data_IF_656207927789
#
_entry.id   IF_656207927789
#
_cell.length_a   1.000
_cell.length_b   1.000
_cell.length_c   1.000
_cell.angle_alpha   90.00
_cell.angle_beta   90.00
_cell.angle_gamma   90.00
#
_symmetry.space_group_name_H-M   'P 1'
#
loop_
_entity.id
_entity.type
_entity.pdbx_description
1 polymer ?
#
# COMPACT_ATOMS: atom_id res chain seq x y z
N UNK A 1 6.75 2.76 -16.76
CA UNK A 1 7.15 1.83 -15.47
C UNK A 1 5.60 1.42 -14.78
N UNK A 2 5.35 0.70 -13.69
CA UNK A 2 4.10 0.44 -13.55
C UNK A 2 4.92 0.50 -11.84
N UNK A 3 4.25 1.28 -10.80
CA UNK A 3 4.80 1.08 -9.37
C UNK A 3 2.80 -0.35 -8.17
N UNK A 4 2.97 -0.86 -8.13
CA UNK A 4 1.91 -1.61 -7.30
C UNK A 4 2.05 -1.54 -6.20
N UNK A 5 0.99 -0.73 -5.47
CA UNK A 5 0.88 -0.75 -3.86
C UNK A 5 0.50 -1.54 -3.07
N UNK A 6 0.46 -2.47 -2.24
CA UNK A 6 0.08 -3.07 -1.10
C UNK A 6 0.49 -3.07 -0.08
N UNK A 7 -0.56 -3.06 1.14
CA UNK A 7 -0.35 -2.89 2.50
C UNK A 7 -0.20 -4.29 2.88
N UNK A 8 0.83 -4.62 3.51
CA UNK A 8 1.17 -5.96 4.25
C UNK A 8 2.06 -6.85 3.96
N UNK A 9 2.90 -7.45 4.27
CA UNK A 9 3.62 -8.29 3.56
C UNK A 9 3.06 -9.85 3.04
N UNK A 10 2.12 -10.29 3.77
CA UNK A 10 1.57 -11.29 3.73
C UNK A 10 0.70 -11.20 1.97
N UNK A 11 0.27 -9.90 1.86
CA UNK A 11 -0.52 -9.36 0.49
C UNK A 11 0.73 -9.31 -0.57
N UNK A 12 1.79 -9.47 -0.43
CA UNK A 12 2.75 -8.99 -1.37
C UNK A 12 2.74 -10.58 -2.77
N UNK A 13 2.61 -11.68 -1.83
CA UNK A 13 2.89 -12.93 -2.74
C UNK A 13 1.97 -12.91 -3.50
N UNK A 14 0.61 -13.20 -3.28
CA UNK A 14 -0.06 -13.31 -4.63
C UNK A 14 -0.04 -12.16 -5.64
N UNK A 15 -0.37 -10.72 -5.15
CA UNK A 15 -0.10 -9.46 -5.74
C UNK A 15 1.49 -9.71 -7.00
N UNK A 16 2.19 -10.40 -6.59
CA UNK A 16 3.31 -10.93 -7.62
C UNK A 16 2.93 -12.23 -7.84
N UNK A 17 2.31 -13.22 -8.18
CA UNK A 17 1.95 -14.45 -8.64
C UNK A 17 0.80 -13.55 -9.84
N UNK A 18 -0.26 -13.00 -9.52
CA UNK A 18 -1.52 -12.00 -10.36
C UNK A 18 -0.84 -11.49 -11.28
N UNK A 19 0.39 -10.52 -10.82
CA UNK A 19 1.46 -9.72 -12.22
C UNK A 19 2.09 -10.73 -12.77
N UNK A 20 2.39 -11.99 -12.40
CA UNK A 20 3.55 -12.51 -13.38
C UNK A 20 2.88 -13.28 -14.69
N UNK A 21 1.38 -13.24 -14.12
CA UNK A 21 0.42 -13.81 -15.32
C UNK A 21 -0.37 -12.80 -16.04
N UNK A 22 0.11 -11.73 -15.90
CA UNK A 22 -0.21 -10.81 -17.28
C UNK A 22 0.79 -9.57 -17.51
N UNK A 23 1.52 -10.01 -18.57
CA UNK A 23 2.43 -8.92 -19.36
C UNK A 23 2.10 -7.34 -19.40
N UNK A 24 0.84 -6.71 -19.39
CA UNK A 24 0.49 -5.40 -19.61
C UNK A 24 1.10 -5.41 -17.69
N UNK A 25 0.62 -6.43 -16.37
CA UNK A 25 0.48 -5.71 -15.05
C UNK A 25 2.41 -6.07 -14.62
N UNK A 26 3.26 -6.06 -15.33
CA UNK A 26 4.34 -6.08 -15.25
C UNK A 26 4.90 -4.67 -14.55
N UNK A 27 5.30 -4.91 -13.60
CA UNK A 27 5.96 -3.97 -13.26
C UNK A 27 6.71 -3.89 -11.34
N UNK A 28 7.07 -3.17 -10.65
CA UNK A 28 7.37 -3.30 -9.25
C UNK A 28 6.30 -3.18 -8.19
N UNK A 29 6.57 -4.17 -7.37
CA UNK A 29 5.75 -4.35 -5.92
C UNK A 29 6.30 -3.52 -5.15
N UNK A 30 5.05 -2.88 -4.16
CA UNK A 30 5.66 -1.78 -3.09
C UNK A 30 4.74 -2.39 -1.77
N UNK A 31 5.46 -2.77 -1.00
CA UNK A 31 5.05 -3.23 0.59
C UNK A 31 4.98 -1.93 1.23
N UNK A 32 3.69 -1.31 1.65
CA UNK A 32 3.30 -0.34 2.78
C UNK A 32 3.11 -1.15 3.91
N UNK A 33 3.63 -0.48 4.97
CA UNK A 33 3.89 -1.44 6.14
C UNK A 33 2.82 -1.17 7.22
N UNK A 34 2.80 0.47 7.42
CA UNK A 34 2.25 1.33 8.12
C UNK A 34 0.66 1.23 8.12
N UNK A 35 -0.29 0.84 9.63
CA UNK A 35 -1.61 0.86 9.59
C UNK A 35 -1.68 2.11 9.76
N UNK A 36 -1.92 2.69 9.14
CA UNK A 36 -2.71 4.64 8.84
C UNK A 36 -4.20 4.39 9.80
N UNK A 37 -5.01 3.40 9.59
CA UNK A 37 -6.04 3.39 10.77
C UNK A 37 -5.57 3.57 12.09
N UNK A 38 -4.37 3.68 12.53
CA UNK A 38 -3.93 3.32 13.85
C UNK A 38 -2.92 4.42 14.09
N UNK A 39 -3.23 5.73 15.49
CA UNK A 39 -2.14 6.50 15.48
C UNK A 39 -2.33 8.05 15.03
N UNK A 40 -1.14 8.85 15.00
CA UNK A 40 -1.11 10.02 14.89
C UNK A 40 -0.97 10.40 13.29
N UNK A 41 -2.26 10.63 12.69
CA UNK A 41 -1.99 11.36 11.39
C UNK A 41 -1.50 12.50 11.24
N UNK A 42 -1.50 13.82 11.99
CA UNK A 42 -0.85 14.88 12.16
C UNK A 42 0.01 14.61 12.73
N UNK A 43 1.15 15.82 11.80
CA UNK A 43 2.52 16.13 12.81
C UNK A 43 2.42 16.16 14.24
N UNK A 44 3.28 15.84 15.19
CA UNK A 44 3.17 16.58 16.91
C UNK A 44 3.89 18.02 17.01
N UNK A 45 4.72 17.74 15.57
CA UNK A 45 5.04 19.48 16.37
C UNK A 45 5.73 19.68 14.91
N UNK A 46 5.85 21.12 14.72
CA UNK A 46 5.67 21.79 13.40
C UNK A 46 7.11 21.39 12.29
N UNK A 47 8.09 20.79 13.09
CA UNK A 47 9.14 20.49 12.62
C UNK A 47 9.30 19.29 12.01
N UNK A 48 8.58 18.20 13.10
CA UNK A 48 8.54 16.85 12.91
C UNK A 48 8.20 16.16 10.97
N UNK A 49 9.22 15.28 10.35
CA UNK A 49 8.48 14.93 9.34
C UNK A 49 7.14 13.85 9.76
N UNK A 50 6.36 13.57 8.61
CA UNK A 50 5.37 12.60 8.37
C UNK A 50 6.16 11.45 9.07
N UNK A 51 7.35 10.43 8.32
CA UNK A 51 7.51 9.67 8.93
C UNK A 51 8.19 9.28 10.04
N UNK A 52 8.82 10.28 10.61
CA UNK A 52 9.21 10.62 12.06
C UNK A 52 8.52 10.19 13.13
N UNK A 53 7.06 11.30 12.72
CA UNK A 53 5.99 11.14 13.54
C UNK A 53 4.95 9.46 14.14
N UNK A 54 5.34 8.97 12.84
CA UNK A 54 4.76 7.58 12.89
C UNK A 54 5.42 6.68 13.54
N UNK A 55 7.10 6.74 12.32
CA UNK A 55 8.03 6.11 13.64
C UNK A 55 8.15 5.79 14.69
N UNK A 56 7.98 6.91 15.52
CA UNK A 56 7.92 7.20 16.83
C UNK A 56 6.82 6.85 17.45
N UNK A 57 5.46 7.10 16.92
CA UNK A 57 4.41 6.48 17.68
C UNK A 57 4.35 4.66 17.78
N UNK A 58 5.19 4.25 16.81
CA UNK A 58 5.36 2.59 16.90
C UNK A 58 6.32 2.43 17.53
N UNK A 59 7.29 3.01 17.72
CA UNK A 59 8.36 2.83 18.53
C UNK A 59 7.77 2.50 20.04
N UNK A 60 6.89 4.28 20.25
CA UNK A 60 6.26 3.56 21.59
C UNK A 60 5.39 2.15 22.06
N UNK A 61 4.68 2.43 21.43
CA UNK A 61 4.13 0.82 21.55
C UNK A 61 4.85 -0.53 21.97
N UNK A 62 6.23 -0.31 21.05
CA UNK A 62 7.00 -1.27 21.13
C UNK A 62 8.33 -1.50 21.82
N UNK A 63 8.00 -0.86 23.20
CA UNK A 63 9.35 -0.26 23.68
C UNK A 63 10.51 -1.74 24.51
N UNK A 64 9.47 -2.86 24.40
CA UNK A 64 10.33 -3.90 24.88
C UNK A 64 10.22 -5.15 23.56
N UNK A 65 10.02 -4.99 22.39
CA UNK A 65 9.84 -6.04 21.22
C UNK A 65 11.31 -5.81 20.80
N UNK A 66 12.13 -6.88 20.74
CA UNK A 66 13.45 -6.96 19.74
C UNK A 66 13.51 -6.44 18.65
N UNK A 67 12.34 -6.71 17.96
CA UNK A 67 11.84 -6.38 16.31
C UNK A 67 11.50 -5.01 16.52
N UNK A 68 12.26 -4.16 15.90
CA UNK A 68 11.88 -2.64 15.65
C UNK A 68 11.51 -2.41 14.48
N UNK A 69 9.68 -1.86 14.38
CA UNK A 69 9.26 -1.74 13.39
C UNK A 69 9.38 -0.20 12.41
N UNK A 70 10.35 -0.61 11.49
CA UNK A 70 11.04 0.71 10.44
C UNK A 70 10.09 0.84 9.51
N UNK A 71 9.37 2.49 9.38
CA UNK A 71 8.43 2.46 8.24
C UNK A 71 9.23 3.15 7.55
N UNK A 72 9.75 2.56 6.30
CA UNK A 72 10.26 3.31 4.69
C UNK A 72 9.30 3.64 3.68
N UNK A 73 7.63 3.34 4.32
CA UNK A 73 6.83 3.95 3.16
C UNK A 73 6.64 4.88 2.27
N UNK A 74 6.84 6.33 3.32
CA UNK A 74 7.16 7.19 2.67
C UNK A 74 8.14 7.51 1.38
N UNK A 75 9.46 6.72 1.62
CA UNK A 75 10.47 6.81 0.94
C UNK A 75 9.88 6.21 -0.30
N UNK A 76 8.79 4.72 -0.51
CA UNK A 76 8.70 3.92 -1.71
C UNK A 76 7.89 4.92 -2.43
N UNK A 77 6.60 5.77 -1.74
CA UNK A 77 5.84 6.77 -2.52
C UNK A 77 6.11 7.60 -3.06
N UNK A 78 7.49 8.69 -2.21
CA UNK A 78 8.06 9.56 -2.83
C UNK A 78 8.95 9.37 -4.16
N UNK A 79 9.41 7.94 -4.42
CA UNK A 79 10.41 7.50 -5.39
C UNK A 79 9.07 7.06 -6.83
N UNK A 80 8.40 6.51 -6.42
CA UNK A 80 7.14 6.21 -7.20
C UNK A 80 6.73 7.68 -7.88
N UNK A 81 6.97 8.67 -6.88
CA UNK A 81 6.00 9.74 -7.26
C UNK A 81 7.33 10.60 -8.06
N UNK A 82 8.29 10.14 -7.84
CA UNK A 82 9.08 11.12 -8.79
C UNK A 82 9.17 10.39 -10.29
N UNK A 83 9.09 8.94 -10.42
CA UNK A 83 8.97 8.25 -11.47
C UNK A 83 7.50 8.88 -12.23
N UNK A 84 6.67 9.08 -12.00
CA UNK A 84 5.49 9.88 -12.39
C UNK A 84 5.47 10.90 -13.19
N UNK A 85 6.67 11.84 -12.24
CA UNK A 85 7.15 13.20 -12.65
C UNK A 85 7.98 13.25 -14.09
N UNK A 86 8.98 11.91 -14.30
CA UNK A 86 9.93 11.83 -14.89
C UNK A 86 9.47 11.56 -16.40
N UNK A 87 8.40 10.55 -16.15
CA UNK A 87 7.89 9.26 -17.39
C UNK A 87 6.39 9.25 -17.17
N UNK A 88 5.95 10.00 -18.59
CA UNK A 88 4.15 10.00 -18.80
C UNK A 88 3.60 8.78 -18.57
N UNK A 89 4.09 7.62 -18.76
CA UNK A 89 3.73 6.42 -19.09
C UNK A 89 3.95 5.62 -17.76
N UNK A 90 4.56 6.09 -16.63
CA UNK A 90 4.10 5.80 -15.30
C UNK A 90 3.31 5.83 -14.63
N UNK A 91 3.12 4.58 -14.11
CA UNK A 91 1.45 4.63 -13.46
C UNK A 91 1.79 3.72 -11.95
N UNK A 92 0.90 4.22 -11.25
CA UNK A 92 0.65 3.96 -9.86
C UNK A 92 -0.62 3.12 -9.82
N UNK A 93 -0.95 1.98 -9.08
CA UNK A 93 -1.49 1.16 -8.74
C UNK A 93 -1.67 0.64 -7.67
N UNK A 94 -3.10 0.85 -6.76
CA UNK A 94 -2.97 0.33 -5.79
C UNK A 94 -4.31 -0.46 -5.26
N UNK A 95 -3.83 -1.83 -4.72
CA UNK A 95 -4.58 -3.15 -4.14
C UNK A 95 -5.10 -3.16 -3.05
N UNK A 96 -6.00 -2.67 -3.10
CA UNK A 96 -6.97 -2.33 -2.04
C UNK A 96 -7.94 -3.36 -1.35
N UNK A 97 -7.95 -4.04 -0.44
CA UNK A 97 -8.79 -4.53 0.45
C UNK A 97 -9.84 -3.80 1.18
N UNK A 98 -10.86 -4.55 1.41
CA UNK A 98 -11.85 -3.36 2.30
C UNK A 98 -12.00 -3.59 3.89
N UNK A 99 -10.38 -3.31 4.38
CA UNK A 99 -10.29 -2.61 5.25
C UNK A 99 -10.10 -1.53 5.96
N UNK A 100 -10.34 -0.58 7.42
CA UNK A 100 -9.79 0.56 7.59
C UNK A 100 -8.66 0.81 7.23
N UNK A 101 -7.29 0.30 7.52
CA UNK A 101 -6.14 0.54 6.91
C UNK A 101 -6.24 0.58 5.47
N UNK A 102 -6.59 0.01 4.36
CA UNK A 102 -6.32 0.01 3.32
C UNK A 102 -7.25 1.53 3.15
N UNK A 103 -8.69 1.72 3.56
CA UNK A 103 -9.14 3.10 3.22
C UNK A 103 -8.29 4.53 3.29
N UNK A 104 -7.38 4.03 4.58
CA UNK A 104 -6.60 5.00 5.11
C UNK A 104 -5.28 5.15 4.45
N UNK A 105 -4.76 4.19 4.06
CA UNK A 105 -3.48 4.45 2.60
C UNK A 105 -3.97 4.43 1.25
N UNK A 106 -5.24 4.46 0.93
CA UNK A 106 -6.13 5.33 -0.38
C UNK A 106 -5.69 6.38 0.09
N UNK A 107 -6.33 7.44 0.84
CA UNK A 107 -6.28 8.67 0.76
C UNK A 107 -5.30 9.22 0.93
N UNK A 108 -4.30 8.42 1.85
CA UNK A 108 -2.68 9.36 1.98
C UNK A 108 -2.04 9.04 0.72
N UNK A 109 -1.80 7.63 -0.13
CA UNK A 109 -1.52 7.73 -1.33
C UNK A 109 -1.90 8.54 -2.28
N UNK A 110 -3.35 8.94 -2.32
CA UNK A 110 -4.45 9.97 -3.22
C UNK A 110 -3.52 10.95 -3.35
N UNK A 111 -3.19 11.70 -2.13
CA UNK A 111 -2.92 13.03 -1.57
C UNK A 111 -1.54 13.12 -2.42
N UNK A 112 -0.32 12.44 -2.62
CA UNK A 112 0.35 12.21 -3.87
C UNK A 112 0.78 11.86 -5.40
N UNK A 113 -0.19 10.86 -5.23
CA UNK A 113 -0.55 10.67 -7.08
C UNK A 113 -1.50 11.57 -7.74
N UNK A 114 -2.37 11.99 -7.03
CA UNK A 114 -3.67 12.91 -7.72
C UNK A 114 -3.27 14.17 -8.67
N UNK A 115 -1.91 14.57 -8.22
CA UNK A 115 -1.04 15.36 -9.44
C UNK A 115 -0.90 14.88 -10.46
N UNK A 116 -0.81 13.63 -10.63
CA UNK A 116 -1.14 12.81 -12.42
C UNK A 116 -1.98 12.41 -12.91
N UNK A 117 -2.75 12.98 -13.64
CA UNK A 117 -4.03 12.84 -13.95
C UNK A 117 -3.85 11.06 -14.74
N UNK A 118 -5.06 10.56 -14.71
CA UNK A 118 -5.24 8.99 -14.98
C UNK A 118 -4.10 8.30 -15.09
N UNK A 119 -3.66 8.34 -14.07
CA UNK A 119 -1.98 7.55 -13.43
C UNK A 119 -2.12 6.69 -12.08
N UNK A 120 -3.09 6.90 -11.49
CA UNK A 120 -3.26 6.13 -10.03
C UNK A 120 -4.43 5.90 -9.92
N UNK A 121 -4.37 4.14 -10.47
CA UNK A 121 -5.46 2.67 -10.42
C UNK A 121 -6.12 2.19 -9.07
N UNK A 122 -6.99 1.81 -9.08
CA UNK A 122 -7.59 1.10 -8.00
C UNK A 122 -7.73 -0.38 -8.43
N UNK A 123 -7.08 -1.39 -7.80
CA UNK A 123 -8.02 -2.65 -8.14
C UNK A 123 -8.61 -2.95 -6.36
N UNK A 124 -9.66 -3.01 -6.47
CA UNK A 124 -10.22 -3.45 -4.76
C UNK A 124 -11.23 -4.68 -5.26
N UNK A 125 -10.63 -5.99 -4.42
CA UNK A 125 -11.70 -6.65 -3.76
C UNK A 125 -13.11 -6.52 -3.09
N UNK A 126 -13.64 -5.28 -2.01
CA UNK A 126 -14.43 -5.18 -1.96
C UNK A 126 -15.97 -5.64 -2.39
N UNK A 127 -16.07 -6.90 -1.76
CA UNK A 127 -17.56 -7.63 -2.50
C UNK A 127 -17.30 -8.10 -3.45
N UNK A 128 -16.28 -9.02 -4.25
CA UNK A 128 -16.09 -9.38 -5.10
C UNK A 128 -15.90 -10.63 -4.57
N UNK A 129 -16.43 -11.57 -5.16
CA UNK A 129 -16.67 -13.09 -5.00
C UNK A 129 -15.07 -13.98 -5.37
N UNK A 130 -14.50 -14.67 -4.79
CA UNK A 130 -13.62 -15.70 -5.58
C UNK A 130 -13.93 -17.31 -5.44
N UNK A 131 -13.42 -17.81 -5.56
CA UNK A 131 -13.51 -19.40 -5.66
C UNK A 131 -11.91 -19.81 -5.02
N UNK A 132 -12.36 -21.12 -4.02
CA UNK A 132 -11.34 -21.40 -3.41
C UNK A 132 -10.86 -23.21 -4.45
N UNK A 133 -9.84 -23.88 -3.21
CA UNK A 133 -10.02 -25.06 -4.18
C UNK A 133 -10.73 -26.08 -4.51
N UNK A 134 -11.96 -26.11 -3.94
CA UNK A 134 -13.61 -26.52 -3.90
C UNK A 134 -13.91 -26.26 -4.97
N UNK A 135 -13.79 -24.92 -5.40
CA UNK A 135 -14.72 -24.34 -5.90
C UNK A 135 -15.90 -23.49 -5.03
N UNK A 136 -15.67 -23.25 -4.01
CA UNK A 136 -16.81 -22.72 -3.27
C UNK A 136 -16.39 -21.15 -3.14
N UNK A 137 -17.73 -20.35 -3.18
CA UNK A 137 -17.32 -19.21 -3.38
C UNK A 137 -17.08 -18.41 -2.23
N UNK A 138 -15.96 -17.43 -1.76
CA UNK A 138 -15.95 -16.99 -0.98
C UNK A 138 -15.65 -15.62 -1.17
N UNK A 139 -15.59 -14.36 -0.01
CA UNK A 139 -15.31 -13.39 -0.23
C UNK A 139 -13.82 -12.50 0.74
N UNK A 140 -12.86 -12.72 0.12
CA UNK A 140 -11.50 -12.35 0.72
C UNK A 140 -11.76 -10.76 1.52
N UNK A 141 -10.68 -10.45 2.65
CA UNK A 141 -11.12 -9.41 3.43
C UNK A 141 -9.54 -9.05 3.17
N UNK A 142 -8.17 -10.03 2.40
CA UNK A 142 -7.18 -9.02 2.49
C UNK A 142 -6.94 -10.40 0.94
N UNK A 143 -5.41 -9.47 0.24
CA UNK A 143 -5.49 -10.45 -1.07
C UNK A 143 -4.23 -11.83 -0.47
N UNK A 144 -4.37 -11.43 0.82
CA UNK A 144 -3.24 -12.74 1.64
C UNK A 144 -4.42 -14.15 1.44
N UNK A 145 -5.73 -13.81 1.32
CA UNK A 145 -6.50 -14.60 1.62
C UNK A 145 -7.18 -15.27 -0.17
N UNK A 146 -6.10 -14.76 -0.69
CA UNK A 146 -6.51 -15.21 -3.02
C UNK A 146 -5.48 -15.52 -3.34
#
# INVERSE_FOLDING_TARGET
MKYHFVLGEEAATPIMEAISLDEQLQGSVCVLKDQLNVGPLSKAEEDASFADTRNNYWKSLKQNDKNELILEDLALVLDASKELFANEDAQAWFWMAPTAANICAYYWLLSYFQKHPNRFYIINIAGLPFLNTDGKVFYPKSFAEV
#
